data_IF_831166504688
#
_entry.id   IF_831166504688
#
_cell.length_a   1.000
_cell.length_b   1.000
_cell.length_c   1.000
_cell.angle_alpha   90.00
_cell.angle_beta   90.00
_cell.angle_gamma   90.00
#
_symmetry.space_group_name_H-M   'P 1'
#
loop_
_entity.id
_entity.type
_entity.pdbx_description
1 polymer ?
#
# COMPACT_ATOMS: atom_id res chain seq x y z
N UNK A 1 0.68 -5.29 -0.05
CA UNK A 1 0.95 -4.96 0.91
C UNK A 1 1.38 -6.12 1.59
N UNK A 2 1.66 -7.02 2.27
CA UNK A 2 2.17 -8.09 2.79
C UNK A 2 3.76 -8.12 1.91
N UNK A 3 3.73 -8.81 0.67
CA UNK A 3 4.19 -9.05 -0.27
C UNK A 3 5.96 -7.66 0.26
N UNK A 4 5.35 -6.42 -0.13
CA UNK A 4 5.96 -5.05 0.36
C UNK A 4 6.61 -5.29 1.07
N UNK A 5 5.44 -5.11 2.24
CA UNK A 5 6.13 -4.31 3.51
C UNK A 5 6.74 -6.12 4.58
N UNK A 6 6.46 -6.83 3.80
CA UNK A 6 6.77 -8.19 4.71
C UNK A 6 6.29 -8.68 6.02
N UNK A 7 5.57 -7.98 6.10
CA UNK A 7 4.27 -8.75 6.78
C UNK A 7 3.83 -9.24 6.90
N UNK A 8 2.59 -10.32 7.07
CA UNK A 8 2.06 -11.70 7.36
C UNK A 8 0.45 -11.61 7.33
N UNK A 9 -0.44 -11.88 6.51
CA UNK A 9 -1.82 -11.99 7.01
C UNK A 9 -2.16 -12.61 7.99
N UNK A 10 -2.91 -11.83 8.80
CA UNK A 10 -3.27 -12.60 9.92
C UNK A 10 -4.88 -12.71 9.90
N UNK A 11 -5.41 -13.85 10.12
CA UNK A 11 -6.87 -14.40 9.61
C UNK A 11 -7.72 -14.04 11.20
N UNK A 12 -7.11 -14.32 12.84
CA UNK A 12 -7.65 -13.67 13.48
C UNK A 12 -6.99 -13.17 14.41
N UNK A 13 -7.61 -11.83 15.44
CA UNK A 13 -6.75 -11.09 16.14
C UNK A 13 -5.76 -11.65 17.19
N UNK A 14 -6.11 -12.91 17.36
CA UNK A 14 -6.05 -13.72 18.61
C UNK A 14 -4.52 -14.06 18.90
N UNK A 15 -4.12 -14.23 17.50
CA UNK A 15 -2.78 -14.32 16.48
C UNK A 15 -1.69 -13.35 16.42
N UNK A 16 -2.17 -12.35 17.08
CA UNK A 16 -1.50 -10.94 16.47
C UNK A 16 -0.36 -10.89 17.39
N UNK A 17 1.07 -11.00 16.34
CA UNK A 17 1.86 -10.39 17.29
C UNK A 17 3.01 -9.35 16.57
N UNK A 18 3.74 -8.80 16.97
CA UNK A 18 4.85 -8.27 16.32
C UNK A 18 5.64 -8.31 15.11
N UNK A 19 6.42 -9.40 15.31
CA UNK A 19 6.97 -10.52 14.19
C UNK A 19 5.37 -10.73 12.80
N UNK A 20 4.43 -10.47 13.03
CA UNK A 20 3.31 -10.46 11.61
C UNK A 20 3.32 -8.86 11.20
N UNK A 21 3.59 -8.00 12.04
CA UNK A 21 3.54 -6.84 11.46
C UNK A 21 4.64 -6.35 10.39
N UNK A 22 4.29 -5.72 9.27
CA UNK A 22 5.03 -5.15 8.17
C UNK A 22 5.91 -3.79 8.66
N UNK A 23 6.76 -3.77 7.45
CA UNK A 23 7.65 -2.55 7.84
C UNK A 23 7.52 -1.58 6.20
N UNK A 24 6.60 -0.40 6.97
CA UNK A 24 6.78 0.56 5.82
C UNK A 24 7.33 1.98 6.49
N UNK A 25 8.71 2.79 5.33
CA UNK A 25 9.21 4.07 6.31
C UNK A 25 8.07 4.86 5.92
N UNK A 26 6.89 5.48 5.01
CA UNK A 26 6.02 6.11 4.66
C UNK A 26 4.71 6.00 3.93
N UNK A 27 3.64 6.01 5.09
CA UNK A 27 2.11 5.64 4.82
C UNK A 27 2.03 7.42 4.67
N UNK A 28 0.95 7.87 3.43
CA UNK A 28 0.64 9.33 3.17
C UNK A 28 -1.02 8.92 2.88
N UNK A 29 -1.96 9.56 2.92
CA UNK A 29 -3.40 9.70 2.37
C UNK A 29 -2.89 10.86 0.92
N UNK A 30 -3.14 10.96 -0.23
CA UNK A 30 -3.72 11.35 -1.40
C UNK A 30 -4.69 11.80 -1.90
N UNK A 31 -5.16 12.94 -1.79
CA UNK A 31 -6.69 13.14 -2.27
C UNK A 31 -5.88 13.59 -3.86
N UNK A 32 -7.12 13.10 -4.63
CA UNK A 32 -6.69 13.30 -6.10
C UNK A 32 -7.65 14.41 -7.12
N UNK A 33 -7.10 15.40 -7.39
CA UNK A 33 -7.79 16.36 -8.34
C UNK A 33 -8.86 16.91 -7.88
N UNK A 34 -10.27 17.01 -8.46
CA UNK A 34 -11.59 17.54 -8.17
C UNK A 34 -12.24 16.17 -7.23
N UNK A 35 -12.36 15.52 -7.76
CA UNK A 35 -12.70 13.98 -7.16
C UNK A 35 -12.56 13.87 -6.09
N UNK A 36 -13.10 13.59 -5.17
CA UNK A 36 -13.04 13.53 -3.56
C UNK A 36 -12.70 12.21 -3.10
N UNK A 37 -11.63 11.56 -4.11
CA UNK A 37 -11.03 10.19 -4.18
C UNK A 37 -10.05 10.88 -3.25
N UNK A 38 -9.48 9.45 -2.64
CA UNK A 38 -8.32 9.43 -1.36
C UNK A 38 -7.46 8.45 -1.90
N UNK A 39 -6.62 7.91 -2.24
CA UNK A 39 -5.43 6.76 -2.05
C UNK A 39 -4.85 7.00 -0.88
N UNK A 40 -4.60 5.74 -0.51
CA UNK A 40 -3.34 5.74 0.68
C UNK A 40 -2.54 4.89 0.03
N UNK A 41 -1.23 5.93 -0.22
CA UNK A 41 0.52 5.70 -0.87
C UNK A 41 1.10 4.87 0.86
N UNK A 42 1.82 3.75 0.20
CA UNK A 42 2.91 2.93 1.11
C UNK A 42 4.03 2.80 0.48
N UNK A 43 4.99 3.69 0.95
CA UNK A 43 6.33 3.83 0.54
C UNK A 43 7.63 3.06 1.55
N UNK A 44 8.46 3.66 0.83
CA UNK A 44 9.66 2.85 1.19
C UNK A 44 9.54 1.28 2.52
N UNK A 45 8.85 0.26 1.62
CA UNK A 45 8.62 -1.34 2.20
C UNK A 45 10.17 -1.12 2.36
N UNK A 46 10.08 -2.64 3.18
CA UNK A 46 11.37 -3.19 3.17
C UNK A 46 11.97 -4.37 2.20
N UNK A 47 10.72 -4.72 1.09
CA UNK A 47 11.49 -5.60 -0.34
C UNK A 47 11.47 -4.08 -1.49
N UNK A 48 12.16 -4.17 -1.58
CA UNK A 48 12.63 -3.49 -2.79
C UNK A 48 12.14 -3.70 -4.33
N UNK A 49 11.76 -4.96 -4.30
CA UNK A 49 11.09 -6.17 -5.66
C UNK A 49 9.71 -5.52 -6.09
N UNK A 50 8.82 -5.43 -4.85
CA UNK A 50 7.48 -4.77 -5.39
C UNK A 50 7.36 -3.71 -5.77
N UNK A 51 7.60 -3.31 -6.33
CA UNK A 51 7.28 -1.74 -7.38
C UNK A 51 5.65 -1.53 -7.89
N UNK A 52 5.00 -0.38 -7.84
CA UNK A 52 3.94 -0.20 -8.04
C UNK A 52 4.12 1.16 -9.05
N UNK A 53 3.52 1.28 -10.23
CA UNK A 53 3.36 2.19 -10.94
C UNK A 53 2.03 2.87 -11.30
N UNK A 54 1.79 4.05 -10.97
CA UNK A 54 -0.26 4.64 -11.28
C UNK A 54 -0.06 5.69 -12.20
N UNK A 55 -0.70 4.76 -12.96
CA UNK A 55 -0.44 5.53 -14.56
C UNK A 55 -2.53 6.06 -14.26
N UNK A 56 -2.51 7.38 -14.71
CA UNK A 56 -3.85 8.20 -14.98
C UNK A 56 -4.06 8.62 -16.33
N UNK A 57 -4.71 8.34 -16.92
CA UNK A 57 -5.61 8.97 -18.30
C UNK A 57 -6.88 9.51 -18.52
N UNK A 58 -7.04 10.43 -19.48
CA UNK A 58 -8.04 11.18 -19.17
C UNK A 58 -9.51 10.68 -19.94
N UNK A 59 -9.08 9.23 -20.97
CA UNK A 59 -9.73 8.19 -21.90
C UNK A 59 -9.86 6.85 -21.05
N UNK A 60 -10.75 6.04 -21.03
CA UNK A 60 -10.10 4.63 -21.59
C UNK A 60 -10.15 4.22 -22.78
N UNK A 61 -9.35 4.72 -23.64
CA UNK A 61 -9.77 4.08 -24.69
C UNK A 61 -9.74 2.42 -25.06
N UNK A 62 -10.47 1.91 -25.60
CA UNK A 62 -10.99 0.27 -25.99
C UNK A 62 -10.07 0.11 -26.86
#
# INVERSE_FOLDING_TARGET
>A
IAIATGGRIVPRFSELTAAKLGNAGLVREISFGTTHDKMLVIEECKNSRAVTIFTRGGNQMV
#
